data_IF_405350648182
#
_entry.id   IF_405350648182
#
_cell.length_a   1.000
_cell.length_b   1.000
_cell.length_c   1.000
_cell.angle_alpha   90.00
_cell.angle_beta   90.00
_cell.angle_gamma   90.00
#
_symmetry.space_group_name_H-M   'P 1'
#
loop_
_entity.id
_entity.type
_entity.pdbx_description
1 polymer ?
#
# COMPACT_ATOMS: atom_id res chain seq x y z
N UNK A 1 53.15 -5.15 2.54
CA UNK A 1 52.36 -4.11 3.06
C UNK A 1 51.49 -3.67 1.84
N UNK A 2 50.48 -4.36 1.34
CA UNK A 2 49.67 -4.03 -0.35
C UNK A 2 49.23 -2.36 -0.13
N UNK A 3 49.76 -1.31 -0.98
CA UNK A 3 49.41 -0.27 -0.96
C UNK A 3 48.15 0.24 -0.73
N UNK A 4 47.91 1.33 0.07
CA UNK A 4 46.49 1.42 0.27
C UNK A 4 45.48 1.87 -0.96
N UNK A 5 46.45 2.51 -2.09
CA UNK A 5 45.88 2.60 -3.38
C UNK A 5 45.66 1.90 -4.25
N UNK A 6 46.36 0.54 -4.05
CA UNK A 6 45.69 -0.53 -5.58
C UNK A 6 44.53 -1.15 -4.32
N UNK A 7 44.16 -1.38 -3.24
CA UNK A 7 43.05 -1.92 -2.97
C UNK A 7 41.57 -1.09 -3.12
N UNK A 8 41.67 0.06 -3.77
CA UNK A 8 40.82 1.36 -3.99
C UNK A 8 40.37 1.24 -5.41
N UNK A 9 41.40 0.44 -6.00
CA UNK A 9 41.07 0.04 -7.88
C UNK A 9 40.55 -1.12 -7.99
N UNK A 10 39.73 -1.85 -7.44
CA UNK A 10 38.93 -2.98 -7.32
C UNK A 10 37.77 -2.92 -6.99
N UNK A 11 37.00 -1.96 -6.70
CA UNK A 11 35.43 -1.90 -6.58
C UNK A 11 34.82 -1.73 -7.85
N UNK A 12 34.69 -3.88 -8.02
CA UNK A 12 33.62 -4.04 -9.02
C UNK A 12 32.30 -3.82 -8.43
N UNK A 13 31.41 -2.78 -9.07
CA UNK A 13 30.21 -2.74 -9.14
C UNK A 13 29.35 -3.20 -9.78
N UNK A 14 28.48 -4.35 -9.72
CA UNK A 14 27.85 -5.14 -10.27
C UNK A 14 26.69 -4.26 -10.46
N UNK A 15 26.02 -3.93 -11.70
CA UNK A 15 24.98 -3.11 -11.82
C UNK A 15 23.77 -3.64 -11.72
N UNK A 16 23.25 -4.65 -10.62
CA UNK A 16 21.99 -5.97 -10.34
C UNK A 16 20.77 -5.15 -11.48
N UNK A 17 19.41 -6.08 -11.57
CA UNK A 17 18.77 -5.81 -12.36
C UNK A 17 18.00 -4.50 -11.90
N UNK A 18 17.62 -4.30 -12.93
CA UNK A 18 16.52 -3.04 -13.03
C UNK A 18 15.49 -3.02 -13.19
N UNK A 19 14.54 -3.12 -11.99
CA UNK A 19 13.26 -2.99 -12.45
C UNK A 19 12.59 -1.92 -13.00
N UNK A 20 11.33 -1.89 -13.74
CA UNK A 20 10.86 -0.42 -14.12
C UNK A 20 10.55 0.47 -13.40
N UNK A 21 10.68 1.42 -13.26
CA UNK A 21 10.98 2.93 -12.36
C UNK A 21 9.96 4.10 -13.18
N UNK A 22 9.45 4.66 -12.09
CA UNK A 22 8.27 5.59 -11.70
C UNK A 22 9.13 6.65 -11.46
N UNK A 23 9.31 8.08 -11.84
CA UNK A 23 9.90 9.33 -11.54
C UNK A 23 8.25 10.05 -10.62
N UNK A 24 8.56 10.24 -9.06
CA UNK A 24 7.88 10.21 -7.84
C UNK A 24 8.39 11.83 -7.59
N UNK A 25 8.03 13.00 -7.48
CA UNK A 25 8.44 14.75 -7.45
C UNK A 25 8.50 14.41 -5.55
N UNK A 26 9.79 14.61 -5.11
CA UNK A 26 10.59 14.99 -3.83
C UNK A 26 9.34 15.73 -3.05
N UNK A 27 9.16 17.11 -3.86
CA UNK A 27 7.58 17.83 -3.11
C UNK A 27 6.19 17.03 -2.54
N UNK A 28 5.97 16.46 -3.23
CA UNK A 28 4.89 15.38 -2.98
C UNK A 28 4.90 14.76 -2.03
N UNK A 29 6.45 13.98 -1.65
CA UNK A 29 6.53 13.23 -0.37
C UNK A 29 6.73 13.88 1.05
N UNK A 30 7.42 15.28 0.94
CA UNK A 30 7.82 15.95 1.69
C UNK A 30 6.29 17.29 2.01
N UNK A 31 5.17 16.97 1.12
CA UNK A 31 4.21 18.31 1.30
C UNK A 31 3.52 18.07 2.39
N UNK A 32 3.71 17.24 3.31
CA UNK A 32 2.78 16.94 4.33
C UNK A 32 1.20 16.24 3.92
N UNK A 33 0.97 15.64 2.72
CA UNK A 33 -0.21 15.00 2.60
C UNK A 33 0.05 13.67 3.71
N UNK A 34 -1.27 12.76 3.30
CA UNK A 34 -1.25 11.65 4.11
C UNK A 34 -0.29 10.62 3.36
N UNK A 35 0.38 9.75 3.77
CA UNK A 35 0.96 8.18 3.38
C UNK A 35 0.31 8.12 2.22
N UNK A 36 -1.08 7.30 2.43
CA UNK A 36 -1.60 6.76 1.70
C UNK A 36 -2.39 8.22 0.41
N UNK A 37 -2.25 9.14 0.29
CA UNK A 37 -2.70 9.62 -0.80
C UNK A 37 -0.77 9.85 -1.15
N UNK A 38 0.14 9.73 -0.87
CA UNK A 38 1.49 9.39 -1.59
C UNK A 38 1.38 8.18 -2.12
N UNK A 39 0.76 7.38 -1.70
CA UNK A 39 0.67 6.18 -2.24
C UNK A 39 -0.08 6.04 -3.00
N UNK A 40 -1.28 6.49 -3.04
CA UNK A 40 -2.06 6.72 -4.62
C UNK A 40 -1.46 7.62 -5.25
N UNK A 41 -0.93 8.58 -5.09
CA UNK A 41 -0.16 9.23 -6.31
C UNK A 41 1.37 8.70 -6.57
N UNK A 42 2.18 7.82 -6.28
CA UNK A 42 2.74 6.89 -6.77
C UNK A 42 2.07 6.07 -7.90
N UNK A 43 1.08 5.58 -7.19
CA UNK A 43 -0.04 4.21 -8.02
C UNK A 43 -0.27 5.24 -9.62
N UNK A 44 -0.75 5.89 -9.43
CA UNK A 44 -1.26 6.78 -10.67
C UNK A 44 0.04 7.23 -11.52
N UNK A 45 1.30 7.83 -10.88
CA UNK A 45 2.58 8.02 -11.73
C UNK A 45 3.01 6.61 -12.27
N UNK A 46 2.42 5.25 -12.02
CA UNK A 46 2.98 3.97 -12.69
C UNK A 46 2.26 3.99 -14.03
N UNK A 47 0.85 4.21 -14.00
CA UNK A 47 0.03 4.68 -15.09
C UNK A 47 0.27 5.66 -15.96
N UNK A 48 1.52 6.57 -15.57
CA UNK A 48 1.92 7.59 -16.72
C UNK A 48 2.47 6.66 -18.00
N UNK A 49 1.78 7.02 -19.44
CA UNK A 49 2.85 6.08 -20.61
C UNK A 49 3.92 6.97 -21.66
N UNK A 50 5.10 6.96 -20.77
CA UNK A 50 6.04 7.60 -21.19
C UNK A 50 6.34 7.72 -22.42
N UNK A 51 5.72 6.89 -24.01
CA UNK A 51 5.49 6.86 -25.04
C UNK A 51 3.99 7.61 -25.70
N UNK A 52 3.44 7.83 -24.58
CA UNK A 52 2.50 9.00 -25.44
C UNK A 52 3.37 10.31 -24.82
N UNK A 53 3.79 10.56 -24.10
CA UNK A 53 4.65 11.65 -23.70
C UNK A 53 3.59 12.93 -23.07
N UNK A 54 2.05 12.44 -22.48
CA UNK A 54 1.52 12.79 -21.40
C UNK A 54 1.47 12.69 -20.15
N UNK A 55 1.06 13.23 -19.49
CA UNK A 55 0.99 13.13 -17.83
C UNK A 55 -0.74 12.28 -17.54
N UNK A 56 -1.64 12.06 -18.63
CA UNK A 56 -2.81 12.40 -18.39
C UNK A 56 -2.73 10.25 -17.86
N UNK A 57 -3.58 10.02 -17.03
CA UNK A 57 -4.09 8.53 -16.54
C UNK A 57 -5.86 8.36 -16.86
N UNK A 58 -6.35 7.31 -16.74
CA UNK A 58 -8.07 6.97 -16.54
C UNK A 58 -8.05 5.94 -16.25
N UNK A 59 -7.15 5.48 -14.96
CA UNK A 59 -7.68 4.21 -14.28
C UNK A 59 -9.03 4.14 -13.65
N UNK A 60 -9.80 3.67 -13.67
CA UNK A 60 -11.36 3.16 -12.63
C UNK A 60 -11.18 3.26 -11.35
N UNK A 61 -11.94 4.20 -10.77
CA UNK A 61 -11.86 4.75 -9.27
C UNK A 61 -11.86 3.25 -8.30
N UNK A 62 -12.63 1.59 -8.62
CA UNK A 62 -12.31 0.89 -8.28
C UNK A 62 -11.31 0.17 -8.18
N UNK A 63 -10.80 0.21 -9.21
CA UNK A 63 -9.15 -0.09 -9.58
C UNK A 63 -7.92 0.41 -8.73
N UNK A 64 -8.08 1.46 -8.55
CA UNK A 64 -7.26 2.17 -7.91
C UNK A 64 -7.67 2.25 -6.00
N UNK A 65 -9.00 1.95 -5.95
CA UNK A 65 -9.57 1.73 -3.97
C UNK A 65 -9.18 -0.01 -4.11
N UNK A 66 -9.16 -0.99 -4.98
CA UNK A 66 -8.32 -2.16 -4.96
C UNK A 66 -6.83 -2.16 -4.35
N UNK A 67 -6.32 -1.62 -5.50
CA UNK A 67 -4.78 -1.21 -5.07
C UNK A 67 -4.06 -0.89 -4.11
N UNK A 68 -5.42 0.44 -3.57
CA UNK A 68 -4.99 0.66 -2.10
C UNK A 68 -5.62 0.37 -1.07
N UNK A 69 -5.95 -0.94 -1.59
CA UNK A 69 -6.48 -1.83 -0.27
C UNK A 69 -7.86 -1.28 0.39
N UNK A 70 -8.44 -1.00 -0.33
CA UNK A 70 -9.65 -0.06 -0.04
C UNK A 70 -11.06 -1.37 -0.54
N UNK A 71 -12.22 -1.69 0.10
CA UNK A 71 -13.25 -2.22 -0.55
C UNK A 71 -13.92 -1.47 -1.06
N UNK A 72 -14.05 -0.23 -0.82
CA UNK A 72 -15.01 0.94 -1.49
C UNK A 72 -14.22 1.66 -1.97
N UNK A 73 -14.60 2.35 -3.53
CA UNK A 73 -14.17 2.94 -4.36
C UNK A 73 -14.05 4.85 -3.76
N UNK A 74 -15.81 5.02 -2.63
CA UNK A 74 -15.71 6.42 -2.28
C UNK A 74 -14.11 6.21 -1.16
N UNK A 75 -13.59 5.39 -0.59
CA UNK A 75 -12.94 5.47 0.22
C UNK A 75 -11.51 6.23 -0.27
N UNK A 76 -11.20 6.45 -1.35
CA UNK A 76 -10.21 7.07 -2.14
C UNK A 76 -10.22 8.30 -2.16
N UNK A 77 -11.47 8.81 -2.62
CA UNK A 77 -11.75 10.48 -2.81
C UNK A 77 -11.01 11.21 -1.67
N UNK A 78 -11.36 10.98 -0.28
CA UNK A 78 -10.61 11.73 0.43
C UNK A 78 -8.76 12.51 0.65
N UNK A 79 -8.34 11.18 -0.30
CA UNK A 79 -6.86 11.05 -0.49
C UNK A 79 -6.65 12.06 -1.92
N UNK A 80 -7.50 11.98 -3.01
CA UNK A 80 -7.32 12.38 -4.14
C UNK A 80 -7.61 13.89 -3.97
N UNK A 81 -8.78 14.23 -2.92
CA UNK A 81 -8.80 15.66 -2.56
C UNK A 81 -7.67 16.53 -2.12
N UNK A 82 -6.64 15.46 -0.90
CA UNK A 82 -5.74 15.90 -0.81
C UNK A 82 -4.32 16.52 -1.72
N UNK A 83 -4.53 15.48 -3.02
CA UNK A 83 -3.46 15.87 -3.83
C UNK A 83 -3.88 16.67 -4.48
N UNK A 84 -5.16 17.14 -4.82
CA UNK A 84 -5.86 17.78 -5.53
C UNK A 84 -5.40 19.39 -4.70
N UNK A 85 -5.57 19.42 -3.52
CA UNK A 85 -5.40 20.66 -2.89
C UNK A 85 -3.71 21.14 -2.52
N UNK A 86 -2.76 20.02 -2.47
CA UNK A 86 -1.25 20.32 -3.32
C UNK A 86 -1.16 20.30 -4.76
N UNK A 87 -2.08 20.45 -5.59
CA UNK A 87 -1.90 20.83 -7.06
C UNK A 87 -0.97 19.41 -7.65
N UNK A 88 -0.94 18.25 -6.93
CA UNK A 88 -0.25 17.62 -7.77
C UNK A 88 -1.03 16.32 -8.46
N UNK A 89 -2.52 16.54 -8.19
CA UNK A 89 -3.22 15.85 -9.32
C UNK A 89 -4.29 17.05 -9.62
N UNK A 90 -4.73 17.22 -11.27
CA UNK A 90 -6.28 17.25 -11.68
C UNK A 90 -7.15 16.64 -11.81
N UNK A 91 -8.17 16.68 -11.52
CA UNK A 91 -9.18 15.61 -12.01
C UNK A 91 -10.34 16.61 -12.48
N UNK A 92 -10.10 15.33 -13.71
CA UNK A 92 -10.99 16.28 -14.86
C UNK A 92 -11.88 14.88 -15.41
N UNK A 93 -13.34 15.48 -15.52
CA UNK A 93 -14.32 14.71 -15.46
C UNK A 93 -14.95 14.85 -17.37
N UNK A 94 -14.42 14.06 -18.14
CA UNK A 94 -14.66 13.29 -19.63
C UNK A 94 -15.45 12.77 -19.95
N UNK A 95 -17.10 12.73 -20.59
CA UNK A 95 -17.62 12.17 -21.37
C UNK A 95 -17.40 11.32 -22.31
N UNK A 96 -17.55 10.37 -22.04
CA UNK A 96 -17.08 9.12 -23.30
C UNK A 96 -18.52 8.72 -23.70
N UNK A 97 -18.59 8.24 -25.19
CA UNK A 97 -19.40 7.56 -25.97
C UNK A 97 -21.09 8.34 -25.47
N UNK A 98 -21.05 9.54 -26.58
CA UNK A 98 -22.11 10.38 -26.85
C UNK A 98 -23.27 10.65 -25.30
N UNK A 99 -22.27 11.24 -24.07
CA UNK A 99 -22.06 11.50 -23.18
C UNK A 99 -23.15 10.93 -21.96
N UNK A 100 -22.79 9.56 -22.17
CA UNK A 100 -23.43 8.57 -21.40
C UNK A 100 -22.69 8.23 -20.37
N UNK A 101 -21.17 7.94 -20.61
CA UNK A 101 -20.87 7.37 -19.61
C UNK A 101 -19.89 8.53 -19.03
N UNK A 102 -19.34 8.90 -17.79
CA UNK A 102 -18.27 10.05 -17.30
C UNK A 102 -17.18 8.86 -16.93
N UNK A 103 -15.89 9.40 -17.58
CA UNK A 103 -14.95 9.17 -16.87
C UNK A 103 -14.26 9.87 -16.24
N UNK A 104 -13.47 9.91 -14.59
CA UNK A 104 -12.26 10.70 -14.67
C UNK A 104 -11.20 10.39 -15.42
N UNK A 105 -10.47 11.67 -15.74
CA UNK A 105 -8.80 11.58 -16.11
C UNK A 105 -8.61 12.52 -15.30
N UNK A 106 -7.06 12.23 -14.79
CA UNK A 106 -6.48 12.73 -13.85
C UNK A 106 -5.42 12.98 -14.84
N UNK A 107 -4.91 14.50 -14.78
CA UNK A 107 -3.39 14.81 -14.99
C UNK A 107 -2.76 14.91 -13.82
N UNK A 108 -1.39 14.12 -13.77
CA UNK A 108 -0.43 14.23 -12.90
C UNK A 108 1.11 15.20 -12.73
N UNK A 109 0.85 16.07 -11.98
CA UNK A 109 2.23 16.70 -11.93
C UNK A 109 3.25 16.78 -11.55
N UNK A 110 4.49 16.63 -12.04
CA UNK A 110 5.51 16.08 -11.53
C UNK A 110 6.39 17.35 -10.53
N UNK A 111 6.08 18.34 -11.45
CA UNK A 111 6.43 19.80 -10.85
C UNK A 111 5.04 20.42 -9.89
N UNK A 112 5.33 21.32 -8.93
CA UNK A 112 4.43 21.65 -8.26
C UNK A 112 3.88 23.16 -9.05
N UNK A 113 2.89 23.82 -8.24
CA UNK A 113 2.78 25.12 -8.92
C UNK A 113 3.29 26.33 -8.68
N UNK A 114 3.31 27.50 -9.22
CA UNK A 114 4.75 28.22 -8.37
C UNK A 114 3.56 29.05 -7.73
N UNK A 115 3.05 29.11 -7.10
CA UNK A 115 2.78 29.25 -5.78
C UNK A 115 2.34 28.26 -4.91
N UNK A 116 3.33 27.37 -4.99
CA UNK A 116 3.91 26.18 -3.77
C UNK A 116 4.49 26.81 -2.91
N UNK A 117 3.98 26.52 -1.56
CA UNK A 117 4.86 27.20 -0.73
C UNK A 117 5.91 25.67 0.30
N UNK A 118 6.70 25.38 -0.05
CA UNK A 118 7.11 24.33 0.58
C UNK A 118 8.86 24.25 0.11
N UNK A 119 9.70 23.21 1.02
CA UNK A 119 10.80 22.23 0.54
C UNK A 119 10.16 21.30 -0.95
N UNK A 120 11.23 21.54 -2.23
CA UNK A 120 10.84 21.30 -3.37
C UNK A 120 11.55 19.55 -3.34
N UNK A 121 12.99 20.13 -2.93
CA UNK A 121 13.85 18.55 -3.03
C UNK A 121 13.82 17.96 -1.12
N UNK A 122 14.53 17.19 -1.34
CA UNK A 122 14.80 16.51 -0.38
C UNK A 122 15.96 17.23 0.44
N UNK A 123 17.08 18.02 -0.14
CA UNK A 123 18.11 18.64 0.19
C UNK A 123 17.48 19.57 1.43
N UNK A 124 16.61 20.67 0.50
CA UNK A 124 15.65 21.64 0.89
C UNK A 124 15.33 21.39 2.15
N UNK A 125 14.40 20.51 2.19
CA UNK A 125 14.02 19.83 3.58
C UNK A 125 15.07 19.51 4.70
N UNK A 126 15.93 18.74 4.50
CA UNK A 126 17.42 18.40 5.31
C UNK A 126 17.70 20.23 6.18
N UNK A 127 18.33 20.81 4.81
CA UNK A 127 18.71 21.90 5.10
C UNK A 127 17.80 22.58 6.15
N UNK A 128 16.67 22.86 5.57
CA UNK A 128 15.88 23.58 6.75
C UNK A 128 15.45 23.02 8.32
N UNK A 129 15.31 21.49 8.26
CA UNK A 129 15.74 20.79 9.44
C UNK A 129 16.59 20.92 10.14
N UNK A 130 18.04 21.18 9.78
CA UNK A 130 19.30 21.72 9.90
C UNK A 130 19.19 22.88 10.74
N UNK A 131 18.96 23.73 10.09
CA UNK A 131 18.66 25.18 10.26
C UNK A 131 17.91 25.71 11.53
N UNK A 132 16.14 25.15 11.61
CA UNK A 132 15.38 25.49 12.08
C UNK A 132 14.32 24.49 12.46
N UNK A 133 15.05 23.81 13.19
CA UNK A 133 13.97 22.53 13.09
C UNK A 133 12.66 22.91 13.79
N UNK A 134 11.97 23.58 15.15
CA UNK A 134 10.84 24.17 15.47
C UNK A 134 10.55 24.40 14.12
N UNK A 135 10.84 25.78 13.44
CA UNK A 135 9.84 26.62 12.77
C UNK A 135 9.26 25.39 11.13
N UNK A 136 10.33 23.92 11.38
CA UNK A 136 10.20 23.08 10.40
C UNK A 136 8.76 21.96 10.98
N UNK A 137 8.64 21.84 11.92
CA UNK A 137 7.67 21.22 12.80
C UNK A 137 6.47 22.11 12.88
N UNK A 138 5.92 23.36 13.25
CA UNK A 138 4.78 24.09 13.14
C UNK A 138 4.69 24.47 11.53
N UNK A 139 5.44 24.69 10.91
CA UNK A 139 5.13 24.63 9.58
C UNK A 139 4.12 23.09 9.12
N UNK A 140 4.88 21.77 9.28
CA UNK A 140 4.30 20.99 8.99
C UNK A 140 2.71 20.88 9.59
N UNK A 141 2.86 21.11 11.05
CA UNK A 141 1.49 21.21 11.72
C UNK A 141 0.22 22.20 11.31
N UNK A 142 0.73 23.26 10.81
CA UNK A 142 0.07 24.36 9.87
C UNK A 142 -0.43 23.38 8.72
N UNK A 143 0.71 23.37 7.84
CA UNK A 143 0.47 22.63 6.46
C UNK A 143 -0.77 21.28 6.37
N UNK A 144 -0.33 20.39 7.77
CA UNK A 144 -1.79 19.29 7.71
C UNK A 144 -2.63 19.86 7.71
N UNK A 145 -2.91 20.42 8.97
CA UNK A 145 -4.41 21.38 9.30
C UNK A 145 -4.69 21.95 7.78
N UNK A 146 -4.38 22.74 7.08
CA UNK A 146 -4.60 23.70 6.10
C UNK A 146 -5.07 22.86 4.68
N UNK A 147 -4.48 21.37 4.56
CA UNK A 147 -4.32 20.59 3.61
C UNK A 147 -5.90 20.06 3.88
N UNK A 148 -6.18 19.46 5.50
CA UNK A 148 -7.48 18.66 5.87
C UNK A 148 -8.36 19.42 5.60
N UNK A 149 -8.65 20.74 5.75
CA UNK A 149 -9.63 21.97 6.04
C UNK A 149 -9.80 22.43 4.87
N UNK A 150 -9.18 22.28 3.64
CA UNK A 150 -9.36 22.51 2.40
C UNK A 150 -9.87 20.83 1.56
N UNK A 151 -9.23 19.91 2.28
CA UNK A 151 -10.13 18.74 1.69
C UNK A 151 -11.24 18.38 2.27
N UNK A 152 -11.89 18.85 3.62
CA UNK A 152 -12.78 19.22 3.76
C UNK A 152 -14.27 19.87 3.11
N UNK A 153 -13.31 21.04 2.56
CA UNK A 153 -14.25 22.33 2.15
C UNK A 153 -14.32 21.56 0.59
N UNK A 154 -13.26 20.69 0.00
CA UNK A 154 -13.52 19.91 -1.62
C UNK A 154 -14.74 18.78 -1.49
N UNK A 155 -14.77 18.30 -0.61
CA UNK A 155 -16.02 17.13 0.30
C UNK A 155 -17.29 18.22 0.04
N UNK A 156 -17.22 19.32 0.84
CA UNK A 156 -18.31 19.71 0.62
C UNK A 156 -18.71 20.21 -0.38
N UNK A 157 -18.05 21.20 -1.17
CA UNK A 157 -18.18 21.25 -2.71
C UNK A 157 -18.87 20.12 -3.78
N UNK A 158 -18.16 19.16 -3.72
CA UNK A 158 -18.66 17.84 -3.79
C UNK A 158 -19.89 17.27 -3.65
N UNK A 159 -20.17 17.36 -2.53
CA UNK A 159 -21.48 16.93 -1.89
C UNK A 159 -22.50 17.91 -2.39
N UNK A 160 -22.62 19.18 -2.50
CA UNK A 160 -23.32 20.41 -3.08
C UNK A 160 -23.74 20.31 -4.24
N UNK A 161 -22.83 19.84 -5.41
CA UNK A 161 -22.53 19.61 -7.00
C UNK A 161 -23.73 18.59 -7.07
N UNK A 162 -23.00 17.63 -6.02
CA UNK A 162 -24.31 16.22 -6.38
C UNK A 162 -25.76 16.27 -5.72
N UNK A 163 -26.22 17.27 -4.85
CA UNK A 163 -27.81 17.92 -4.39
C UNK A 163 -28.38 18.49 -5.67
N UNK A 164 -27.44 19.49 -6.17
CA UNK A 164 -27.61 20.06 -7.27
C UNK A 164 -28.14 19.54 -8.66
N UNK A 165 -27.55 18.27 -8.68
CA UNK A 165 -27.55 17.40 -9.76
C UNK A 165 -28.86 17.02 -9.60
N UNK A 166 -30.40 16.94 -10.43
CA UNK A 166 -31.30 16.30 -10.85
C UNK A 166 -31.36 14.95 -10.41
N UNK A 167 -31.91 14.28 -9.61
CA UNK A 167 -32.07 12.70 -9.83
C UNK A 167 -32.38 12.24 -10.91
N UNK A 168 -31.14 11.61 -11.25
CA UNK A 168 -31.84 10.75 -12.65
C UNK A 168 -32.92 9.81 -12.38
N UNK A 169 -33.93 9.87 -13.00
CA UNK A 169 -34.93 9.43 -13.10
C UNK A 169 -34.47 8.00 -13.37
N UNK A 170 -34.52 6.72 -12.58
CA UNK A 170 -34.42 5.42 -12.77
C UNK A 170 -35.10 4.41 -13.78
N UNK A 171 -36.08 5.18 -14.21
CA UNK A 171 -36.68 4.46 -14.72
C UNK A 171 -37.97 5.33 -16.35
N UNK A 172 -36.74 6.67 -16.53
CA UNK A 172 -37.12 7.49 -17.83
C UNK A 172 -35.63 6.34 -18.87
N UNK A 173 -36.94 4.97 -19.32
CA UNK A 173 -36.05 4.54 -20.60
C UNK A 173 -35.42 5.68 -21.77
N UNK A 174 -34.17 5.22 -22.06
CA UNK A 174 -33.69 5.87 -23.13
C UNK A 174 -34.59 6.44 -24.14
N UNK A 175 -34.80 7.71 -24.30
CA UNK A 175 -35.78 7.74 -25.48
C UNK A 175 -35.53 6.86 -27.00
N UNK A 176 -36.49 6.56 -27.35
CA UNK A 176 -36.15 5.48 -28.18
C UNK A 176 -35.80 5.82 -29.08
N UNK A 177 -34.30 5.44 -29.90
CA UNK A 177 -33.52 6.22 -30.32
C UNK A 177 -34.03 6.39 -31.95
N UNK A 178 -34.87 7.45 -31.98
CA UNK A 178 -35.63 7.78 -33.06
C UNK A 178 -34.61 8.10 -34.47
N UNK A 179 -34.35 6.89 -34.99
CA UNK A 179 -33.68 6.98 -36.12
C UNK A 179 -32.74 5.67 -36.97
N UNK A 180 -33.02 4.64 -36.22
CA UNK A 180 -32.30 3.62 -37.02
C UNK A 180 -33.73 2.90 -37.60
N UNK A 181 -33.34 3.34 -39.46
CA UNK A 181 -33.86 2.75 -39.96
C UNK A 181 -33.96 1.66 -40.06
N UNK A 182 -35.28 1.01 -39.49
CA UNK A 182 -35.52 -0.46 -39.62
C UNK A 182 -35.47 -0.76 -41.26
N UNK A 183 -34.47 -1.92 -41.64
CA UNK A 183 -34.84 -2.25 -42.95
C UNK A 183 -35.92 -2.89 -43.20
N UNK A 184 -36.86 -2.60 -44.07
CA UNK A 184 -38.60 -3.16 -44.38
C UNK A 184 -38.05 -4.53 -44.20
N UNK A 185 -38.94 -5.30 -43.71
CA UNK A 185 -39.62 -6.15 -44.05
C UNK A 185 -39.16 -7.30 -45.24
N UNK A 186 -38.24 -8.26 -44.14
CA UNK A 186 -38.07 -9.25 -44.47
C UNK A 186 -38.49 -10.49 -43.00
N UNK A 187 -39.34 -11.21 -43.37
CA UNK A 187 -40.45 -11.42 -42.14
C UNK A 187 -39.66 -13.06 -41.92
N UNK A 188 -39.28 -13.22 -40.33
CA UNK A 188 -39.06 -14.28 -39.84
C UNK A 188 -40.17 -14.79 -38.98
N UNK A 189 -40.93 -16.02 -39.21
CA UNK A 189 -42.19 -16.59 -38.53
C UNK A 189 -41.37 -16.82 -37.46
N UNK A 190 -42.06 -16.91 -36.30
CA UNK A 190 -41.49 -17.14 -34.69
C UNK A 190 -41.59 -19.25 -35.13
N UNK A 191 -40.38 -19.93 -35.11
CA UNK A 191 -40.66 -21.36 -34.34
C UNK A 191 -41.19 -21.16 -33.23
N UNK A 192 -42.11 -22.40 -33.18
CA UNK A 192 -43.25 -22.43 -31.98
C UNK A 192 -42.14 -23.22 -30.91
N UNK A 193 -42.99 -23.34 -29.55
CA UNK A 193 -42.18 -24.09 -28.84
C UNK A 193 -41.80 -25.53 -29.10
N UNK A 194 -40.97 -26.06 -29.07
CA UNK A 194 -40.29 -27.49 -29.37
C UNK A 194 -40.76 -28.19 -27.69
N UNK A 195 -41.25 -29.03 -27.67
CA UNK A 195 -41.24 -29.82 -26.02
C UNK A 195 -40.20 -30.64 -25.74
N UNK A 196 -39.32 -30.76 -24.22
CA UNK A 196 -37.99 -31.65 -23.55
C UNK A 196 -38.51 -33.03 -24.70
N UNK A 197 -37.24 -32.95 -24.52
CA UNK A 197 -36.52 -34.65 -24.73
C UNK A 197 -36.11 -35.00 -25.87
N UNK A 198 -34.58 -35.11 -26.05
CA UNK A 198 -33.86 -36.07 -27.75
C UNK A 198 -32.41 -35.31 -27.26
N UNK A 199 -31.60 -36.31 -27.16
CA UNK A 199 -30.23 -36.28 -27.65
C UNK A 199 -29.81 -36.45 -28.56
N UNK A 200 -29.58 -35.71 -29.19
CA UNK A 200 -28.99 -35.16 -30.48
C UNK A 200 -27.57 -34.78 -30.75
N UNK A 201 -26.29 -35.07 -31.62
CA UNK A 201 -25.19 -34.94 -31.79
C UNK A 201 -24.86 -33.64 -32.36
N UNK A 202 -24.07 -32.83 -32.11
CA UNK A 202 -23.90 -31.06 -32.43
C UNK A 202 -23.36 -31.10 -33.76
N UNK A 203 -23.13 -30.98 -34.95
CA UNK A 203 -22.47 -30.74 -36.03
C UNK A 203 -21.29 -29.81 -35.80
N UNK A 204 -19.97 -29.96 -36.36
CA UNK A 204 -18.48 -29.72 -36.79
C UNK A 204 -19.40 -28.05 -37.57
N UNK A 205 -18.66 -27.34 -36.60
CA UNK A 205 -18.54 -25.67 -37.73
C UNK A 205 -17.82 -25.60 -39.18
N UNK A 206 -18.16 -26.09 -39.97
CA UNK A 206 -17.37 -25.64 -40.89
C UNK A 206 -17.74 -24.22 -41.33
N UNK A 207 -16.66 -23.09 -41.72
CA UNK A 207 -16.57 -22.32 -41.91
C UNK A 207 -16.38 -20.80 -41.85
N UNK A 208 -15.02 -20.40 -41.17
CA UNK A 208 -14.45 -19.37 -40.98
C UNK A 208 -13.63 -19.31 -42.49
N UNK A 209 -14.54 -18.35 -42.52
CA UNK A 209 -14.04 -17.48 -44.25
C UNK A 209 -12.88 -16.80 -43.73
N UNK A 210 -11.64 -17.22 -44.36
CA UNK A 210 -10.19 -16.59 -44.76
C UNK A 210 -10.39 -15.12 -45.44
N UNK A 211 -10.25 -13.95 -45.20
CA UNK A 211 -10.62 -12.54 -46.19
C UNK A 211 -9.22 -12.90 -47.13
N UNK A 212 -9.44 -12.76 -48.27
CA UNK A 212 -8.58 -12.58 -49.68
C UNK A 212 -7.69 -12.07 -49.18
N UNK A 213 -6.30 -11.88 -49.95
CA UNK A 213 -5.19 -11.90 -50.34
C UNK A 213 -5.18 -10.18 -49.83
N UNK A 214 -4.32 -9.85 -48.65
CA UNK A 214 -4.08 -8.34 -48.56
C UNK A 214 -2.66 -8.26 -49.43
N UNK A 215 -2.95 -7.46 -50.40
CA UNK A 215 -1.53 -6.82 -51.37
C UNK A 215 -0.57 -6.62 -51.03
N UNK A 216 0.67 -6.47 -51.85
CA UNK A 216 1.99 -5.70 -50.95
C UNK A 216 2.12 -4.76 -49.93
N UNK A 217 2.25 -5.08 -49.04
CA UNK A 217 2.58 -3.48 -47.93
C UNK A 217 3.94 -2.97 -48.28
N UNK A 218 3.89 -1.77 -48.88
CA UNK A 218 4.99 -0.64 -49.63
C UNK A 218 6.01 -0.67 -48.55
N UNK A 219 7.35 -0.59 -48.46
CA UNK A 219 8.42 -0.45 -47.26
C UNK A 219 8.11 0.73 -46.69
N UNK A 220 8.39 0.89 -45.30
CA UNK A 220 8.42 2.03 -44.77
C UNK A 220 9.58 2.99 -45.63
N UNK A 221 9.58 3.88 -46.19
CA UNK A 221 10.69 5.01 -46.66
C UNK A 221 11.00 6.06 -45.74
N UNK A 222 12.18 5.86 -44.76
CA UNK A 222 12.42 7.39 -44.36
C UNK A 222 11.76 7.49 -42.96
N UNK A 223 12.60 6.37 -41.92
CA UNK A 223 12.40 7.81 -40.59
C UNK A 223 14.39 7.90 -40.69
N UNK A 224 14.93 8.88 -40.38
CA UNK A 224 16.45 9.06 -40.06
C UNK A 224 16.61 8.35 -38.67
N UNK A 225 17.23 8.31 -38.18
CA UNK A 225 17.84 7.48 -37.04
C UNK A 225 18.53 8.93 -36.54
N UNK A 226 18.29 9.28 -35.72
CA UNK A 226 19.06 9.88 -35.02
C UNK A 226 20.18 9.08 -33.88
N UNK A 227 21.38 9.86 -34.31
CA UNK A 227 22.78 8.71 -34.22
C UNK A 227 22.54 9.00 -32.82
N UNK A 228 22.30 8.15 -32.12
CA UNK A 228 22.86 7.58 -30.56
C UNK A 228 24.34 6.86 -30.85
N UNK A 229 25.08 7.79 -30.32
CA UNK A 229 26.71 7.76 -30.02
C UNK A 229 26.77 6.42 -29.64
N UNK A 230 27.09 5.62 -29.41
CA UNK A 230 27.39 3.97 -29.31
C UNK A 230 28.45 4.28 -28.71
N UNK A 231 29.04 4.60 -27.72
CA UNK A 231 30.33 3.78 -27.03
C UNK A 231 30.74 2.18 -27.39
N UNK A 232 31.48 2.09 -28.04
CA UNK A 232 31.94 0.34 -28.49
C UNK A 232 32.71 -0.10 -27.56
N UNK A 233 32.37 -1.01 -26.67
CA UNK A 233 33.62 -2.03 -26.22
C UNK A 233 32.98 -2.51 -26.14
N UNK A 234 34.27 -3.87 -26.98
CA UNK A 234 33.68 -4.90 -27.73
C UNK A 234 34.01 -5.94 -26.81
N UNK A 235 32.90 -6.65 -26.68
CA UNK A 235 32.85 -8.25 -25.89
C UNK A 235 32.86 -9.20 -26.53
N UNK A 236 34.25 -10.13 -25.63
CA UNK A 236 34.50 -11.52 -26.24
C UNK A 236 33.23 -12.52 -26.63
N UNK A 237 32.94 -13.50 -27.40
CA UNK A 237 32.04 -14.77 -27.61
C UNK A 237 32.31 -15.70 -26.80
N UNK A 238 31.38 -15.64 -26.05
CA UNK A 238 30.86 -16.89 -24.87
C UNK A 238 30.08 -17.97 -25.57
N UNK A 239 30.30 -19.33 -25.12
CA UNK A 239 29.76 -20.54 -25.60
C UNK A 239 28.49 -20.81 -25.22
N UNK A 240 27.53 -21.22 -26.23
CA UNK A 240 26.12 -21.83 -26.40
C UNK A 240 26.15 -22.97 -25.52
N UNK A 241 25.40 -22.92 -24.58
CA UNK A 241 25.09 -23.84 -23.73
C UNK A 241 23.09 -24.50 -23.79
N UNK A 242 23.42 -25.28 -24.68
CA UNK A 242 21.97 -25.98 -24.42
C UNK A 242 20.14 -26.26 -23.23
N UNK A 243 19.95 -25.75 -24.02
CA UNK A 243 18.50 -25.57 -22.98
C UNK A 243 18.05 -26.92 -22.34
N UNK A 244 18.43 -27.05 -20.76
CA UNK A 244 17.14 -28.27 -20.41
C UNK A 244 16.55 -28.02 -20.11
N UNK A 245 14.94 -28.89 -20.68
CA UNK A 245 13.66 -29.08 -20.31
C UNK A 245 13.50 -29.16 -18.92
N UNK A 246 12.57 -28.24 -18.44
CA UNK A 246 11.92 -28.80 -16.91
C UNK A 246 11.67 -29.92 -16.94
N UNK A 247 11.81 -30.82 -15.93
CA UNK A 247 11.12 -32.38 -15.76
C UNK A 247 9.64 -31.78 -15.07
N UNK A 248 9.19 -32.47 -14.82
CA UNK A 248 7.42 -32.91 -14.73
C UNK A 248 7.90 -32.58 -12.86
N UNK A 249 6.76 -31.54 -12.11
CA UNK A 249 6.18 -31.60 -10.98
C UNK A 249 5.81 -32.80 -10.54
N UNK A 250 6.30 -33.52 -9.59
CA UNK A 250 5.66 -34.72 -8.73
C UNK A 250 4.59 -34.55 -8.18
N UNK A 251 2.69 -34.88 -8.10
CA UNK A 251 1.74 -34.13 -7.52
C UNK A 251 2.08 -34.74 -6.03
N UNK A 252 2.85 -35.64 -5.24
CA UNK A 252 2.94 -35.99 -4.15
C UNK A 252 3.59 -34.96 -3.18
N UNK A 253 4.52 -33.99 -3.31
CA UNK A 253 5.22 -32.92 -2.44
C UNK A 253 4.08 -31.74 -1.77
N UNK A 254 2.47 -32.10 -1.79
CA UNK A 254 1.39 -31.09 -1.26
C UNK A 254 1.42 -31.73 0.22
N UNK A 255 2.28 -32.17 1.08
CA UNK A 255 1.07 -32.43 2.40
C UNK A 255 2.98 -32.17 3.03
N UNK A 256 3.64 -31.11 3.78
CA UNK A 256 4.36 -30.67 4.69
C UNK A 256 4.29 -29.36 5.31
N UNK A 257 3.18 -28.82 5.38
CA UNK A 257 3.58 -27.33 6.22
C UNK A 257 3.27 -28.27 7.86
N UNK A 258 4.34 -27.96 8.52
CA UNK A 258 4.74 -27.75 9.33
C UNK A 258 3.67 -27.51 10.66
N UNK A 259 3.65 -28.41 11.76
CA UNK A 259 2.68 -28.21 12.68
C UNK A 259 2.86 -27.06 13.12
N UNK A 260 2.63 -25.63 12.70
CA UNK A 260 2.18 -24.36 13.34
C UNK A 260 1.01 -24.13 14.27
N UNK A 261 1.52 -24.29 15.40
CA UNK A 261 1.67 -23.66 16.85
C UNK A 261 -0.35 -23.83 16.73
N UNK A 262 -0.76 -24.54 16.85
CA UNK A 262 -2.47 -24.51 17.27
C UNK A 262 -2.79 -24.07 18.44
N UNK A 263 -1.97 -23.95 19.23
CA UNK A 263 -1.92 -22.63 20.85
C UNK A 263 -2.84 -21.42 20.62
N UNK A 264 -2.34 -20.84 19.15
CA UNK A 264 -2.59 -19.50 18.91
C UNK A 264 -4.33 -19.74 18.82
N UNK A 265 -4.65 -20.08 18.05
CA UNK A 265 -6.19 -20.41 17.97
C UNK A 265 -7.31 -20.58 19.20
N UNK A 266 -6.38 -21.21 20.37
CA UNK A 266 -7.38 -21.48 21.46
C UNK A 266 -6.94 -20.34 21.90
N UNK A 267 -5.75 -19.81 22.42
CA UNK A 267 -5.85 -18.67 23.14
C UNK A 267 -6.98 -17.12 22.71
N UNK A 268 -7.06 -17.50 21.37
CA UNK A 268 -7.46 -16.16 20.35
C UNK A 268 -9.06 -16.52 21.04
N UNK A 269 -9.64 -17.66 20.76
CA UNK A 269 -11.37 -17.54 21.18
C UNK A 269 -11.21 -17.49 22.66
N UNK A 270 -10.34 -17.94 23.67
CA UNK A 270 -10.85 -17.41 24.98
C UNK A 270 -10.66 -16.03 25.40
N UNK A 271 -10.32 -15.34 24.52
CA UNK A 271 -10.34 -13.78 24.78
C UNK A 271 -11.26 -13.33 24.21
N UNK A 272 -12.52 -13.82 22.78
CA UNK A 272 -13.45 -13.89 22.55
C UNK A 272 -14.87 -14.35 23.20
N UNK A 273 -14.63 -15.26 24.17
CA UNK A 273 -15.36 -16.04 25.13
C UNK A 273 -15.39 -15.02 26.61
N UNK A 274 -14.31 -14.34 27.07
CA UNK A 274 -14.77 -13.43 28.05
C UNK A 274 -15.00 -12.40 26.95
N UNK A 275 -14.93 -11.42 26.14
CA UNK A 275 -16.00 -10.47 25.38
C UNK A 275 -17.17 -10.78 25.50
N UNK A 276 -18.05 -11.92 25.34
CA UNK A 276 -18.99 -12.36 25.23
C UNK A 276 -19.77 -12.31 26.04
N UNK A 277 -18.87 -13.10 27.38
CA UNK A 277 -19.60 -13.13 29.08
C UNK A 277 -20.01 -11.80 29.35
N UNK A 278 -18.59 -10.94 29.27
CA UNK A 278 -18.57 -9.28 29.80
C UNK A 278 -19.92 -8.55 28.97
N UNK A 279 -20.39 -9.11 28.20
CA UNK A 279 -21.08 -8.41 27.38
C UNK A 279 -22.48 -8.31 27.87
N UNK A 280 -22.88 -9.23 28.39
CA UNK A 280 -23.86 -9.72 28.77
C UNK A 280 -25.39 -10.05 28.36
N UNK A 281 -25.32 -10.23 26.83
CA UNK A 281 -25.96 -10.64 25.64
C UNK A 281 -26.32 -11.80 25.14
N UNK A 282 -27.43 -11.33 23.87
CA UNK A 282 -27.43 -12.79 23.08
C UNK A 282 -26.19 -13.17 22.32
N UNK A 283 -25.73 -14.81 22.05
CA UNK A 283 -24.61 -14.83 21.50
C UNK A 283 -24.64 -14.01 19.50
N UNK A 284 -23.61 -13.29 19.72
CA UNK A 284 -23.88 -13.13 18.31
C UNK A 284 -22.29 -13.81 17.75
N UNK A 285 -22.47 -14.84 16.59
CA UNK A 285 -21.45 -15.32 16.54
C UNK A 285 -20.58 -14.68 15.09
N UNK A 286 -21.08 -13.55 14.86
CA UNK A 286 -19.98 -12.97 13.53
C UNK A 286 -19.20 -11.86 14.31
N UNK A 287 -19.69 -11.19 15.17
CA UNK A 287 -19.16 -10.31 16.42
C UNK A 287 -18.06 -11.33 17.04
N UNK A 288 -18.20 -12.34 17.55
CA UNK A 288 -17.28 -13.11 18.49
C UNK A 288 -15.94 -13.30 17.28
N UNK A 289 -15.97 -13.83 16.32
CA UNK A 289 -15.62 -14.39 15.31
C UNK A 289 -14.17 -13.20 14.94
N UNK A 290 -15.08 -11.85 14.37
CA UNK A 290 -14.13 -10.86 14.04
C UNK A 290 -13.38 -10.64 15.79
N UNK A 291 -14.06 -10.59 17.02
CA UNK A 291 -13.07 -10.40 18.25
C UNK A 291 -11.61 -11.63 18.26
N UNK A 292 -11.91 -13.11 18.01
CA UNK A 292 -11.56 -13.47 17.84
C UNK A 292 -9.85 -13.71 16.91
N UNK A 293 -10.67 -13.16 15.81
CA UNK A 293 -9.63 -12.55 14.58
C UNK A 293 -8.91 -11.74 15.01
N UNK A 294 -9.01 -10.71 15.54
CA UNK A 294 -8.46 -9.50 16.25
C UNK A 294 -7.67 -9.93 17.24
N UNK A 295 -8.01 -10.58 18.22
CA UNK A 295 -7.13 -11.09 19.20
C UNK A 295 -5.87 -12.15 19.01
N UNK A 296 -6.52 -12.92 17.73
CA UNK A 296 -5.03 -13.52 17.09
C UNK A 296 -4.24 -12.66 16.80
N UNK A 297 -4.23 -11.55 15.72
CA UNK A 297 -3.70 -10.34 15.65
C UNK A 297 -2.77 -9.67 16.73
N UNK A 298 -2.90 -9.72 17.74
CA UNK A 298 -2.86 -8.88 19.27
C UNK A 298 -1.52 -9.95 19.50
N UNK A 299 -2.02 -11.24 19.92
CA UNK A 299 -1.18 -12.62 20.49
C UNK A 299 0.04 -12.92 19.63
N UNK A 300 -0.10 -12.86 18.36
CA UNK A 300 0.66 -12.79 17.21
C UNK A 300 2.03 -11.41 16.98
N UNK A 301 1.18 -10.55 18.03
CA UNK A 301 2.44 -9.23 17.57
C UNK A 301 2.63 -9.11 19.99
N UNK A 302 3.46 -10.38 20.10
CA UNK A 302 3.85 -10.47 21.76
C UNK A 302 2.78 -9.71 22.75
N UNK A 303 1.32 -9.60 22.57
CA UNK A 303 1.08 -9.46 23.76
C UNK A 303 0.26 -10.17 24.89
N UNK A 304 0.43 -10.18 25.90
CA UNK A 304 0.03 -11.23 27.07
C UNK A 304 -1.43 -11.64 26.86
N UNK A 305 -1.61 -13.04 26.54
CA UNK A 305 -3.18 -13.29 26.95
C UNK A 305 -4.04 -13.03 28.09
N UNK A 306 -3.63 -12.47 29.14
CA UNK A 306 -4.38 -11.98 30.12
C UNK A 306 -4.39 -10.43 29.53
N UNK A 307 -3.47 -9.32 29.16
CA UNK A 307 -3.80 -8.22 28.66
C UNK A 307 -5.15 -8.05 27.37
N UNK A 308 -5.12 -8.74 26.56
CA UNK A 308 -5.58 -9.46 25.45
C UNK A 308 -7.06 -9.33 26.10
N UNK A 309 -7.32 -10.07 27.09
CA UNK A 309 -8.27 -10.62 27.76
C UNK A 309 -9.19 -9.46 28.62
N UNK A 310 -8.45 -8.97 29.43
CA UNK A 310 -8.45 -7.92 29.97
C UNK A 310 -9.35 -6.53 28.94
N UNK A 311 -8.56 -6.35 27.91
CA UNK A 311 -8.87 -5.37 26.87
C UNK A 311 -10.31 -5.66 26.16
N UNK A 312 -10.31 -7.19 25.84
CA UNK A 312 -11.55 -7.81 25.45
C UNK A 312 -12.61 -7.26 26.24
N UNK A 313 -12.70 -7.46 27.40
CA UNK A 313 -13.88 -7.39 28.75
C UNK A 313 -14.08 -5.66 28.40
N UNK A 314 -13.22 -4.98 28.40
CA UNK A 314 -13.44 -3.82 28.10
C UNK A 314 -14.23 -2.99 27.57
N UNK A 315 -13.57 -3.67 26.23
CA UNK A 315 -14.39 -3.16 25.11
C UNK A 315 -15.52 -3.56 25.27
N UNK A 316 -16.08 -4.77 25.66
CA UNK A 316 -17.47 -4.86 26.07
C UNK A 316 -18.22 -4.52 26.83
N UNK A 317 -17.69 -3.62 27.60
CA UNK A 317 -18.39 -2.96 28.63
C UNK A 317 -18.46 -1.29 27.94
N UNK A 318 -17.64 -0.54 27.32
CA UNK A 318 -17.66 0.63 27.11
C UNK A 318 -18.25 0.81 25.94
N UNK A 319 -19.35 -0.16 25.36
CA UNK A 319 -19.66 0.20 24.04
C UNK A 319 -20.67 1.10 23.91
N UNK A 320 -21.25 2.20 22.88
CA UNK A 320 -20.84 2.01 21.36
C UNK A 320 -19.75 1.79 20.92
N UNK A 321 -18.78 3.05 21.35
CA UNK A 321 -17.85 3.22 20.60
C UNK A 321 -16.55 2.16 19.65
N UNK A 322 -16.30 1.30 20.18
CA UNK A 322 -15.29 0.28 19.45
C UNK A 322 -16.17 -0.95 19.22
N UNK A 323 -15.77 -1.29 17.94
CA UNK A 323 -16.10 -2.31 16.91
C UNK A 323 -14.83 -3.64 16.70
N UNK A 324 -13.80 -3.40 17.25
CA UNK A 324 -12.48 -3.71 16.72
C UNK A 324 -11.78 -4.05 17.90
N UNK A 325 -10.81 -4.77 17.87
CA UNK A 325 -9.83 -5.42 19.07
C UNK A 325 -8.55 -4.17 18.67
N UNK A 326 -8.09 -4.23 17.96
CA UNK A 326 -6.92 -3.65 17.29
C UNK A 326 -6.88 -2.49 17.36
N UNK A 327 -7.77 -1.65 16.95
CA UNK A 327 -8.57 -0.10 17.40
C UNK A 327 -8.42 -0.35 18.80
N UNK A 328 -9.19 -0.46 19.72
CA UNK A 328 -9.04 -0.52 21.02
C UNK A 328 -7.96 -0.55 21.53
N UNK A 329 -7.06 -1.68 21.09
CA UNK A 329 -5.64 -1.33 21.75
C UNK A 329 -5.03 -0.48 21.03
N UNK A 330 -4.72 0.79 19.90
CA UNK A 330 -4.24 1.82 19.78
C UNK A 330 -4.44 3.07 20.47
N UNK A 331 -5.62 2.82 21.37
CA UNK A 331 -5.60 3.89 22.23
C UNK A 331 -5.44 3.27 23.43
N UNK A 332 -5.17 2.06 23.51
CA UNK A 332 -4.37 1.87 24.98
C UNK A 332 -2.87 1.85 25.18
N UNK A 333 -2.27 2.37 25.41
CA UNK A 333 -0.78 2.44 25.58
C UNK A 333 -0.56 0.93 25.99
N UNK A 334 -0.02 -0.06 25.07
CA UNK A 334 0.29 -1.13 25.71
C UNK A 334 1.09 -1.16 27.09
N UNK A 335 0.75 -2.15 28.17
CA UNK A 335 1.25 -1.43 29.55
C UNK A 335 2.81 -2.09 29.42
N UNK A 336 3.36 -1.03 29.52
CA UNK A 336 4.86 -1.09 28.73
C UNK A 336 5.15 -2.46 29.83
N UNK A 337 6.04 -3.29 28.88
CA UNK A 337 6.20 -4.65 29.40
C UNK A 337 7.57 -4.20 30.97
N UNK A 338 6.64 -5.13 31.97
CA UNK A 338 6.90 -4.83 33.36
C UNK A 338 8.78 -4.25 33.21
N UNK A 339 9.51 -3.54 32.90
CA UNK A 339 10.64 -3.53 33.39
C UNK A 339 11.15 -4.81 34.35
N UNK A 340 11.89 -5.55 33.66
CA UNK A 340 12.26 -7.05 34.61
C UNK A 340 12.74 -6.55 36.02
N UNK A 341 12.08 -6.63 37.06
CA UNK A 341 12.78 -5.85 38.46
C UNK A 341 14.18 -6.32 38.25
N UNK A 342 15.16 -5.43 37.93
CA UNK A 342 16.64 -5.72 37.81
C UNK A 342 17.04 -5.70 39.37
N UNK A 343 16.60 -6.98 40.29
CA UNK A 343 17.02 -7.43 41.07
C UNK A 343 18.57 -6.93 41.39
N UNK A 344 19.10 -5.69 41.39
CA UNK A 344 20.77 -5.16 41.83
C UNK A 344 20.84 -6.19 43.17
N UNK A 345 22.06 -6.80 42.43
CA UNK A 345 22.92 -7.48 43.61
C UNK A 345 23.36 -6.75 44.80
N UNK A 346 23.40 -7.77 45.75
CA UNK A 346 24.18 -6.93 47.06
C UNK A 346 25.37 -6.02 46.87
N UNK A 347 25.56 -5.05 47.67
CA UNK A 347 26.42 -4.00 47.46
C UNK A 347 28.04 -5.06 47.82
N UNK A 348 28.81 -4.71 47.49
CA UNK A 348 30.07 -5.84 47.03
C UNK A 348 31.04 -4.88 48.81
N UNK A 349 30.50 -3.26 49.07
CA UNK A 349 31.34 -2.84 50.25
C UNK A 349 32.14 -1.82 49.89
N UNK A 350 33.14 -2.62 48.04
CA UNK A 350 34.39 -1.98 47.85
C UNK A 350 34.40 -1.31 46.81
N UNK A 351 32.92 -0.73 46.35
CA UNK A 351 32.90 0.09 45.39
C UNK A 351 33.32 1.39 46.01
N UNK A 352 34.36 2.20 45.24
CA UNK A 352 34.96 3.62 45.58
C UNK A 352 34.61 4.85 44.76
N UNK A 353 33.91 4.25 43.74
CA UNK A 353 33.16 5.73 42.72
C UNK A 353 32.22 6.74 43.62
N UNK A 354 32.53 8.05 42.92
CA UNK A 354 32.00 9.30 43.03
C UNK A 354 30.74 9.34 43.45
N UNK A 355 29.55 7.85 42.25
CA UNK A 355 28.10 8.00 42.81
C UNK A 355 28.29 6.44 43.51
N UNK A 356 28.24 6.46 44.97
CA UNK A 356 27.89 4.53 45.43
C UNK A 356 26.60 4.20 44.34
N UNK A 357 25.57 4.89 44.02
CA UNK A 357 24.64 4.21 43.55
C UNK A 357 25.21 3.13 42.00
N UNK A 358 25.80 3.93 41.55
CA UNK A 358 26.60 3.64 40.47
C UNK A 358 27.62 2.03 39.82
N UNK A 359 28.06 1.97 41.24
CA UNK A 359 28.83 0.77 41.64
C UNK A 359 29.95 0.72 40.76
N UNK A 360 30.93 1.43 41.16
CA UNK A 360 32.13 1.93 40.38
C UNK A 360 33.37 1.46 41.46
N UNK A 361 34.48 0.94 40.52
CA UNK A 361 35.49 0.79 41.62
C UNK A 361 36.93 1.51 40.66
N UNK A 362 38.05 2.10 41.40
CA UNK A 362 38.75 2.39 40.98
C UNK A 362 39.73 1.00 40.43
N UNK A 363 40.29 0.96 39.25
CA UNK A 363 40.79 -0.36 38.89
C UNK A 363 42.71 0.35 39.22
N UNK A 364 43.38 -1.15 39.42
CA UNK A 364 45.11 -0.95 39.86
C UNK A 364 45.68 -0.05 39.00
N UNK A 365 44.76 0.14 37.20
CA UNK A 365 45.87 1.05 36.87
C UNK A 365 45.06 2.62 36.66
N UNK A 366 44.12 2.88 38.17
CA UNK A 366 43.85 4.51 37.97
C UNK A 366 42.26 4.68 37.41
N UNK A 367 41.77 3.93 36.57
CA UNK A 367 40.99 4.24 35.91
C UNK A 367 40.06 3.68 36.62
N UNK A 368 38.57 4.53 36.91
CA UNK A 368 37.17 3.90 37.28
C UNK A 368 36.41 3.04 36.43
N UNK A 369 36.40 1.56 36.60
CA UNK A 369 35.82 0.77 36.12
C UNK A 369 34.15 0.37 36.42
N UNK A 370 33.22 -0.02 35.76
CA UNK A 370 32.31 -1.12 36.64
C UNK A 370 32.70 -2.05 37.57
N UNK A 371 32.27 -1.74 38.93
CA UNK A 371 32.63 -3.12 39.79
C UNK A 371 32.46 -4.49 39.29
N UNK A 372 33.52 -5.35 38.87
CA UNK A 372 33.20 -7.03 38.57
C UNK A 372 32.59 -7.70 39.15
N UNK A 373 31.90 -7.47 41.04
CA UNK A 373 31.57 -8.22 42.01
C UNK A 373 29.68 -7.95 41.84
N UNK A 374 29.80 -6.48 42.40
CA UNK A 374 28.14 -6.16 42.28
C UNK A 374 27.88 -5.22 41.12
N UNK A 375 28.28 -4.81 40.16
CA UNK A 375 27.84 -4.08 39.19
C UNK A 375 26.77 -4.91 37.72
N UNK A 376 25.73 -4.59 37.75
CA UNK A 376 24.38 -5.22 36.92
C UNK A 376 25.24 -5.84 35.84
N UNK A 377 25.81 -5.31 35.45
CA UNK A 377 26.80 -5.49 33.27
C UNK A 377 27.25 -6.74 34.00
N UNK A 378 28.06 -6.58 35.03
CA UNK A 378 28.96 -7.84 35.26
C UNK A 378 28.41 -8.98 35.68
N UNK A 379 27.69 -8.64 36.76
CA UNK A 379 26.99 -10.21 37.18
C UNK A 379 26.21 -11.18 35.92
N UNK A 380 25.90 -10.01 34.80
CA UNK A 380 25.39 -10.79 33.59
C UNK A 380 26.14 -11.58 32.81
N UNK A 381 27.66 -10.90 32.59
CA UNK A 381 28.15 -11.78 32.09
C UNK A 381 28.93 -13.07 32.28
N UNK A 382 29.36 -13.01 33.59
CA UNK A 382 29.73 -14.03 34.19
C UNK A 382 28.95 -15.60 34.30
#
# INVERSE_FOLDING_TARGET
MPDPAELDEQIEVQIGRRAPYSQIGDWVLISCVSDRAVALYCRLAMHINVQRGDTEVWPALDVLAEWAGFSKSESITPYLDELVVIGAVTVEQSRYSNGLRARNRYVIHQTPEPSYVGPLAASEYYALRRARPDDLAAWQGQRRAWIAEQAKEMARLRKEAAKRRPPRKNGQAAPPASGVRTPLQRGTARPGQTPDGGLFPVPRSSGVRTPPRRGPVPRPTGVEQDVVQQDETPLSPRPSRAARKPAAVDPDERENTAPGNDNSSGQAQQAADAWQAARGGRKNPAAHRTVAASAGELLAADWDLADVIALAEDMARTQPAWRDLGRHADHRQPPVPARPVVVLPEWCGECDGPEPARRWTTRADGRVGRCPRCHPHAVRAA
#
